data_IF_900297709086
#
_entry.id   IF_900297709086
#
_cell.length_a   1.000
_cell.length_b   1.000
_cell.length_c   1.000
_cell.angle_alpha   90.00
_cell.angle_beta   90.00
_cell.angle_gamma   90.00
#
_symmetry.space_group_name_H-M   'P 1'
#
loop_
_entity.id
_entity.type
_entity.pdbx_description
1 polymer ?
#
# COMPACT_ATOMS: atom_id res chain seq x y z
N UNK A 1 -32.58 14.05 5.21
CA UNK A 1 -31.38 14.50 3.77
C UNK A 1 -31.77 13.48 2.89
N UNK A 2 -31.94 13.88 1.49
CA UNK A 2 -32.30 13.04 0.12
C UNK A 2 -31.15 12.97 -0.14
N UNK A 3 -30.02 11.45 -0.10
CA UNK A 3 -29.03 11.24 -1.18
C UNK A 3 -29.14 10.64 -2.53
N UNK A 4 -28.68 11.49 -3.63
CA UNK A 4 -28.91 11.20 -4.50
C UNK A 4 -27.88 9.65 -5.05
N UNK A 5 -28.83 8.95 -5.85
CA UNK A 5 -28.05 7.35 -5.91
C UNK A 5 -26.81 7.91 -6.56
N UNK A 6 -26.11 6.50 -6.31
CA UNK A 6 -24.87 6.80 -7.77
C UNK A 6 -25.38 6.50 -9.16
N UNK A 7 -24.61 7.66 -10.07
CA UNK A 7 -25.00 7.10 -11.57
C UNK A 7 -25.16 5.69 -12.22
N UNK A 8 -25.62 5.54 -12.79
CA UNK A 8 -26.00 4.47 -13.76
C UNK A 8 -24.91 3.50 -13.96
N UNK A 9 -23.68 4.88 -15.11
CA UNK A 9 -22.68 4.03 -15.19
C UNK A 9 -21.52 3.77 -13.50
N UNK A 10 -21.32 4.09 -12.96
CA UNK A 10 -20.85 3.92 -11.80
C UNK A 10 -21.06 2.68 -10.82
N UNK A 11 -22.71 2.54 -10.92
CA UNK A 11 -23.10 0.94 -10.79
C UNK A 11 -22.56 0.07 -11.06
N UNK A 12 -22.66 -0.02 -12.80
CA UNK A 12 -22.23 -0.92 -13.86
C UNK A 12 -20.84 -1.32 -13.37
N UNK A 13 -19.96 -0.12 -13.36
CA UNK A 13 -18.49 -0.81 -13.41
C UNK A 13 -18.31 -1.29 -12.03
N UNK A 14 -19.17 -0.73 -10.54
CA UNK A 14 -18.32 -1.66 -9.84
C UNK A 14 -19.05 -2.95 -9.98
N UNK A 15 -20.28 -3.29 -10.55
CA UNK A 15 -20.75 -4.52 -10.55
C UNK A 15 -19.87 -5.95 -11.49
N UNK A 16 -19.53 -4.92 -12.37
CA UNK A 16 -18.28 -5.44 -13.54
C UNK A 16 -17.02 -5.69 -12.92
N UNK A 17 -16.51 -4.56 -11.40
CA UNK A 17 -15.38 -5.31 -10.65
C UNK A 17 -15.57 -6.41 -10.05
N UNK A 18 -16.86 -6.51 -9.32
CA UNK A 18 -17.22 -7.64 -8.53
C UNK A 18 -17.49 -9.19 -9.27
N UNK A 19 -17.73 -8.88 -10.35
CA UNK A 19 -18.04 -10.29 -11.00
C UNK A 19 -16.22 -10.86 -11.69
N UNK A 20 -15.79 -9.43 -11.97
CA UNK A 20 -14.18 -9.83 -11.95
C UNK A 20 -13.43 -10.61 -10.86
N UNK A 21 -13.38 -9.99 -9.96
CA UNK A 21 -12.78 -10.68 -8.47
C UNK A 21 -13.29 -11.96 -8.66
N UNK A 22 -14.72 -12.41 -8.73
CA UNK A 22 -15.05 -13.95 -8.27
C UNK A 22 -14.45 -14.92 -9.35
N UNK A 23 -13.53 -14.61 -9.97
CA UNK A 23 -13.41 -14.99 -11.42
C UNK A 23 -12.18 -15.99 -11.09
N UNK A 24 -11.65 -17.15 -11.54
CA UNK A 24 -10.30 -17.83 -11.14
C UNK A 24 -9.31 -16.41 -11.97
N UNK A 25 -9.40 -15.68 -12.46
CA UNK A 25 -8.04 -14.76 -13.07
C UNK A 25 -8.36 -13.58 -11.64
N UNK A 26 -9.24 -13.59 -11.19
CA UNK A 26 -9.36 -12.50 -10.24
C UNK A 26 -9.01 -12.89 -9.26
N UNK A 27 -8.88 -14.33 -8.79
CA UNK A 27 -8.69 -14.95 -6.99
C UNK A 27 -6.90 -15.41 -7.61
N UNK A 28 -6.35 -15.50 -8.85
CA UNK A 28 -4.69 -16.01 -9.10
C UNK A 28 -4.10 -14.26 -8.80
N UNK A 29 -4.97 -13.05 -9.10
CA UNK A 29 -4.28 -11.73 -8.76
C UNK A 29 -4.25 -11.20 -7.95
N UNK A 30 -5.31 -11.54 -6.74
CA UNK A 30 -5.37 -11.69 -5.14
C UNK A 30 -4.06 -12.69 -4.59
N UNK A 31 -4.18 -13.64 -5.09
CA UNK A 31 -2.78 -14.56 -4.33
C UNK A 31 -1.59 -14.05 -5.22
N UNK A 32 -1.13 -13.62 -6.19
CA UNK A 32 -0.15 -12.79 -6.37
C UNK A 32 0.08 -11.76 -6.09
N UNK A 33 -1.17 -10.92 -5.38
CA UNK A 33 -0.83 -9.47 -4.41
C UNK A 33 -0.55 -10.13 -2.98
N UNK A 34 -1.30 -10.89 -2.67
CA UNK A 34 -0.83 -11.42 -0.98
C UNK A 34 0.62 -12.04 -1.04
N UNK A 35 1.11 -12.70 -2.25
CA UNK A 35 2.60 -13.32 -2.21
C UNK A 35 3.46 -12.20 -2.48
N UNK A 36 3.32 -11.17 -3.82
CA UNK A 36 4.37 -10.13 -3.44
C UNK A 36 4.47 -9.10 -2.48
N UNK A 37 3.28 -8.79 -1.23
CA UNK A 37 3.50 -8.22 -0.09
C UNK A 37 3.87 -8.88 0.45
N UNK A 38 3.59 -10.33 1.16
CA UNK A 38 4.45 -11.03 1.94
C UNK A 38 5.84 -10.79 1.85
N UNK A 39 6.29 -11.23 0.67
CA UNK A 39 7.84 -11.25 -0.05
C UNK A 39 8.20 -9.46 0.17
N UNK A 40 8.06 -8.72 -0.05
CA UNK A 40 8.59 -7.05 -0.18
C UNK A 40 8.62 -7.24 1.64
N UNK A 41 7.53 -7.53 2.42
CA UNK A 41 7.28 -7.21 4.05
C UNK A 41 8.57 -8.08 4.60
N UNK A 42 8.97 -9.37 4.06
CA UNK A 42 10.09 -10.21 4.37
C UNK A 42 11.22 -9.43 4.04
N UNK A 43 11.96 -8.87 3.01
CA UNK A 43 13.09 -8.56 2.26
C UNK A 43 13.18 -7.38 3.07
N UNK A 44 12.49 -6.02 3.22
CA UNK A 44 12.26 -5.11 3.90
C UNK A 44 12.82 -5.64 5.49
N UNK A 45 12.10 -6.13 6.23
CA UNK A 45 12.86 -6.90 6.80
C UNK A 45 14.50 -7.41 7.39
N UNK A 46 14.33 -8.42 6.22
CA UNK A 46 15.55 -8.82 6.13
C UNK A 46 17.05 -7.54 6.30
N UNK A 47 16.62 -6.59 5.48
CA UNK A 47 17.63 -5.46 5.48
C UNK A 47 17.24 -4.29 6.56
N UNK A 48 16.56 -4.80 7.68
CA UNK A 48 16.93 -4.11 8.90
C UNK A 48 15.81 -3.00 9.18
N UNK A 49 14.96 -2.77 7.85
CA UNK A 49 13.85 -1.83 7.99
C UNK A 49 12.69 -2.54 9.08
N UNK A 50 12.04 -1.62 9.72
CA UNK A 50 11.00 -1.25 11.00
C UNK A 50 9.76 -1.78 10.34
N UNK A 51 9.18 -2.71 9.50
CA UNK A 51 7.83 -3.00 8.32
C UNK A 51 6.54 -3.44 9.91
N UNK A 52 5.60 -2.37 9.87
CA UNK A 52 4.59 -2.60 10.13
C UNK A 52 3.05 -3.41 9.56
N UNK A 53 1.99 -3.92 10.12
CA UNK A 53 1.09 -4.19 9.73
C UNK A 53 0.82 -5.95 10.17
N UNK A 54 -0.38 -6.25 9.13
CA UNK A 54 -0.73 -7.72 9.37
C UNK A 54 -0.21 -8.37 7.93
N UNK A 55 0.16 -9.41 8.74
CA UNK A 55 0.47 -10.46 7.12
C UNK A 55 -0.75 -10.65 6.06
N UNK A 56 -0.49 -10.87 4.94
CA UNK A 56 -1.26 -10.94 3.71
C UNK A 56 -2.11 -9.70 3.35
N UNK A 57 -1.95 -8.63 4.25
CA UNK A 57 -2.34 -6.75 3.78
C UNK A 57 -1.36 -6.85 2.47
N UNK A 58 -2.52 -6.52 1.63
CA UNK A 58 -1.47 -5.58 0.41
C UNK A 58 -0.88 -4.35 0.92
N UNK A 59 -0.78 -3.92 1.64
CA UNK A 59 -0.62 -2.48 2.17
C UNK A 59 0.73 -3.13 3.09
N UNK A 60 2.10 -2.66 2.42
CA UNK A 60 3.40 -2.82 3.79
C UNK A 60 3.93 -0.94 4.33
N UNK A 61 3.23 -1.08 5.37
CA UNK A 61 3.83 0.41 6.55
C UNK A 61 5.45 -0.01 6.59
N UNK A 62 6.43 1.50 6.22
CA UNK A 62 7.61 1.03 6.55
C UNK A 62 8.38 2.28 7.34
N UNK A 63 8.41 1.81 8.92
CA UNK A 63 8.68 3.45 9.23
C UNK A 63 10.42 3.44 9.08
N UNK A 64 10.31 5.12 8.78
CA UNK A 64 11.83 5.36 8.76
C UNK A 64 11.77 6.85 9.94
N UNK A 65 12.84 6.44 10.82
CA UNK A 65 13.20 7.28 11.86
C UNK A 65 13.92 8.02 12.11
N UNK A 66 14.56 8.77 11.08
CA UNK A 66 14.51 9.79 10.54
C UNK A 66 14.60 10.62 9.30
N UNK A 67 13.25 11.83 9.88
CA UNK A 67 12.63 12.36 8.60
C UNK A 67 13.82 13.44 7.21
N UNK A 68 15.07 13.67 8.00
CA UNK A 68 15.62 14.08 7.00
C UNK A 68 16.02 12.57 5.71
N UNK A 69 16.10 11.24 5.92
CA UNK A 69 16.46 10.19 5.50
C UNK A 69 15.20 9.91 4.11
N UNK A 70 13.81 10.22 4.82
CA UNK A 70 12.65 10.31 4.17
C UNK A 70 12.48 10.24 2.78
N UNK A 71 13.12 11.31 2.24
CA UNK A 71 13.20 12.43 0.75
C UNK A 71 14.13 11.30 -0.15
N UNK A 72 15.01 11.60 0.12
CA UNK A 72 16.68 10.30 0.05
C UNK A 72 16.07 9.16 -0.69
N UNK A 73 15.17 8.40 0.66
CA UNK A 73 14.58 7.07 -0.15
C UNK A 73 13.78 7.07 -0.80
N UNK A 74 12.78 8.10 -0.67
CA UNK A 74 11.68 8.47 -2.07
C UNK A 74 12.21 8.68 -3.33
N UNK A 75 13.36 9.61 -3.30
CA UNK A 75 13.97 9.80 -4.62
C UNK A 75 14.91 8.21 -4.83
N UNK A 76 15.50 7.56 -4.35
CA UNK A 76 15.76 6.53 -4.96
C UNK A 76 14.93 5.34 -5.17
N UNK A 77 14.09 4.90 -4.87
CA UNK A 77 12.74 4.33 -4.80
C UNK A 77 12.10 4.61 -6.44
N UNK A 78 11.94 6.16 -6.52
CA UNK A 78 11.51 6.45 -8.09
C UNK A 78 11.54 6.40 -9.17
N UNK A 79 13.57 6.46 -8.80
CA UNK A 79 14.51 6.05 -9.45
C UNK A 79 14.77 4.90 -9.96
N UNK A 80 14.26 4.07 -9.30
CA UNK A 80 13.94 2.55 -9.55
C UNK A 80 12.71 2.17 -10.26
N UNK A 81 12.02 2.92 -10.40
CA UNK A 81 10.49 3.25 -10.80
C UNK A 81 9.65 2.49 -9.61
N UNK A 82 9.75 2.71 -8.55
CA UNK A 82 8.91 2.18 -7.67
C UNK A 82 7.96 3.42 -6.91
N UNK A 83 6.78 3.62 -7.42
CA UNK A 83 6.11 4.41 -6.50
C UNK A 83 5.51 4.30 -5.87
N UNK A 84 5.48 5.28 -4.28
CA UNK A 84 5.15 5.11 -3.46
C UNK A 84 4.27 6.02 -2.50
N UNK A 85 3.16 5.87 -1.34
CA UNK A 85 2.77 7.04 -0.72
C UNK A 85 3.63 7.44 0.51
N UNK A 86 3.70 8.93 0.77
CA UNK A 86 4.65 8.85 1.65
C UNK A 86 3.47 9.77 2.72
N UNK A 87 3.36 9.51 4.10
CA UNK A 87 2.70 10.11 4.83
C UNK A 87 3.59 10.61 6.21
N UNK A 88 2.99 11.63 6.51
CA UNK A 88 3.89 12.19 7.87
C UNK A 88 2.66 11.91 8.84
N UNK A 89 3.03 11.37 9.50
CA UNK A 89 1.99 10.89 11.41
C UNK A 89 2.20 11.73 12.25
N UNK A 90 2.08 12.88 12.70
CA UNK A 90 2.46 13.31 13.64
C UNK A 90 1.69 12.61 15.25
N UNK A 91 2.75 11.68 16.04
CA UNK A 91 2.93 10.89 16.90
C UNK A 91 3.68 11.55 18.05
N UNK A 92 2.82 11.93 19.28
CA UNK A 92 3.16 12.55 20.58
C UNK A 92 4.51 13.16 20.64
N UNK A 93 5.32 14.54 20.83
CA UNK A 93 6.10 15.37 21.17
C UNK A 93 7.28 14.44 21.67
N UNK A 94 7.78 13.86 20.44
CA UNK A 94 9.63 14.16 20.80
C UNK A 94 10.14 14.14 19.18
N UNK A 95 9.20 12.51 18.80
CA UNK A 95 10.14 11.76 17.56
C UNK A 95 8.57 11.70 16.65
N UNK A 96 9.06 12.53 15.80
CA UNK A 96 8.37 12.43 14.28
C UNK A 96 8.83 10.63 13.46
N UNK A 97 7.53 9.84 13.33
CA UNK A 97 7.73 8.65 12.69
C UNK A 97 7.38 8.60 11.34
N UNK A 98 7.24 8.41 10.23
CA UNK A 98 7.10 8.97 8.89
C UNK A 98 6.75 7.32 8.72
N UNK A 99 5.57 7.14 7.86
CA UNK A 99 5.31 5.48 7.19
C UNK A 99 5.49 6.19 5.71
N UNK A 100 6.07 4.78 4.81
CA UNK A 100 5.90 4.66 3.90
C UNK A 100 5.37 3.36 3.74
N UNK A 101 4.70 3.63 2.21
CA UNK A 101 3.24 2.72 1.88
C UNK A 101 3.76 1.95 0.45
N UNK A 102 4.14 1.03 -0.18
CA UNK A 102 4.19 -0.11 -1.04
C UNK A 102 3.10 -0.61 -1.57
N UNK A 103 2.19 -0.23 -2.45
CA UNK A 103 0.87 -0.58 -3.15
C UNK A 103 1.35 -1.43 -4.21
N UNK A 104 1.06 -2.71 -4.11
CA UNK A 104 0.98 -3.49 -5.39
C UNK A 104 -0.26 -3.54 -6.10
N UNK A 105 -0.93 -2.86 -7.15
CA UNK A 105 -1.66 -2.84 -8.14
C UNK A 105 -1.47 -2.62 -9.34
#
# INVERSE_FOLDING_TARGET
MFSSGLSPPCVAQVLAAFQVIKTDTGKQRMQRLIKNSNLLRQVLRERGFHVMGDEDSAVVPVIIGHPAKMPAFSRKCLEKGVKQNLRSQQYKQSQKKFFFFFFFG
#
